data_IF_640975513379
#
_entry.id   IF_640975513379
#
_cell.length_a   1.000
_cell.length_b   1.000
_cell.length_c   1.000
_cell.angle_alpha   90.00
_cell.angle_beta   90.00
_cell.angle_gamma   90.00
#
_symmetry.space_group_name_H-M   'P 1'
#
loop_
_entity.id
_entity.type
_entity.pdbx_description
1 polymer ?
#
# COMPACT_ATOMS: atom_id res chain seq x y z
N UNK A 1 -3.30 4.11 19.18
CA UNK A 1 -3.74 3.79 17.50
C UNK A 1 -3.98 4.61 16.69
N UNK A 2 -3.01 4.93 15.71
CA UNK A 2 -2.38 5.89 14.71
C UNK A 2 -3.60 6.59 14.05
N UNK A 3 -3.23 7.90 13.45
CA UNK A 3 -4.08 8.37 12.86
C UNK A 3 -3.58 8.41 11.49
N UNK A 4 -4.55 8.72 10.52
CA UNK A 4 -3.99 8.04 9.18
C UNK A 4 -2.97 8.58 8.39
N UNK A 5 -1.70 7.82 7.98
CA UNK A 5 -0.59 8.58 7.61
C UNK A 5 -0.80 9.04 6.33
N UNK A 6 -0.20 10.02 6.34
CA UNK A 6 0.18 11.74 5.37
C UNK A 6 1.29 11.32 4.22
N UNK A 7 1.17 10.65 3.37
CA UNK A 7 2.47 10.69 2.54
C UNK A 7 2.86 11.81 1.37
N UNK A 8 3.15 12.58 1.45
CA UNK A 8 3.47 13.98 0.98
C UNK A 8 3.85 13.55 -0.28
N UNK A 9 4.44 12.40 -1.12
CA UNK A 9 5.16 12.42 -2.32
C UNK A 9 4.35 11.23 -3.34
N UNK A 10 3.30 10.87 -2.44
CA UNK A 10 2.08 10.21 -3.02
C UNK A 10 0.87 10.81 -3.49
N UNK A 11 0.76 12.13 -2.48
CA UNK A 11 -0.48 12.69 -2.49
C UNK A 11 -0.23 13.71 -4.19
N UNK A 12 1.25 14.13 -3.75
CA UNK A 12 2.06 15.43 -5.31
C UNK A 12 1.44 14.34 -6.11
N UNK A 13 2.17 13.24 -6.31
CA UNK A 13 2.16 12.13 -7.59
C UNK A 13 0.72 11.89 -8.31
N UNK A 14 -0.04 11.66 -7.65
CA UNK A 14 -1.81 11.38 -7.61
C UNK A 14 -1.76 13.18 -7.93
N UNK A 15 -1.76 14.16 -7.51
CA UNK A 15 -2.19 15.32 -7.97
C UNK A 15 -1.90 15.93 -9.32
N UNK A 16 -0.59 15.11 -9.63
CA UNK A 16 -0.03 15.70 -10.88
C UNK A 16 -0.77 14.95 -12.01
N UNK A 17 -0.93 13.31 -11.55
CA UNK A 17 -1.48 12.81 -12.20
C UNK A 17 -2.88 13.10 -13.14
N UNK A 18 -3.88 13.49 -11.85
CA UNK A 18 -4.76 13.96 -12.15
C UNK A 18 -4.85 15.26 -12.88
N UNK A 19 -4.07 15.89 -12.95
CA UNK A 19 -3.56 17.40 -13.53
C UNK A 19 -4.82 18.64 -13.01
N UNK A 20 -4.23 18.29 -11.31
CA UNK A 20 -5.40 19.07 -10.21
C UNK A 20 -3.99 20.08 -9.99
N UNK A 21 -4.56 21.21 -9.88
CA UNK A 21 -3.37 22.24 -9.33
C UNK A 21 -3.38 22.33 -8.32
N UNK A 22 -2.20 22.80 -7.37
CA UNK A 22 -2.04 23.40 -5.93
C UNK A 22 -3.47 24.44 -5.71
N UNK A 23 -3.54 25.36 -6.32
CA UNK A 23 -4.46 25.99 -6.11
C UNK A 23 -5.93 25.67 -5.80
N UNK A 24 -6.25 24.57 -7.09
CA UNK A 24 -7.70 23.87 -6.80
C UNK A 24 -7.74 23.37 -5.92
N UNK A 25 -6.80 22.60 -5.29
CA UNK A 25 -6.79 21.84 -4.13
C UNK A 25 -7.18 22.38 -2.83
N UNK A 26 -6.61 23.46 -2.87
CA UNK A 26 -6.39 25.28 -1.74
C UNK A 26 -7.62 25.37 -1.51
N UNK A 27 -8.29 26.15 -3.03
CA UNK A 27 -9.99 26.17 -3.01
C UNK A 27 -10.87 25.47 -2.72
N UNK A 28 -10.86 24.26 -2.78
CA UNK A 28 -11.46 23.01 -2.60
C UNK A 28 -11.31 22.71 -1.06
N UNK A 29 -10.74 23.06 -0.28
CA UNK A 29 -10.52 22.60 1.28
C UNK A 29 -10.40 24.40 2.06
N UNK A 30 -10.29 24.88 1.32
CA UNK A 30 -10.44 26.50 2.16
C UNK A 30 -9.31 26.79 2.41
N UNK A 31 -8.06 26.40 1.89
CA UNK A 31 -6.98 26.62 2.92
C UNK A 31 -5.80 27.68 1.51
N UNK A 32 -4.89 28.22 1.86
CA UNK A 32 -4.25 29.15 1.25
C UNK A 32 -3.62 28.16 0.65
N UNK A 33 -2.86 28.55 -0.91
CA UNK A 33 -2.31 28.05 -1.98
C UNK A 33 -0.45 26.86 -1.20
N UNK A 34 0.15 28.16 -0.77
CA UNK A 34 0.79 27.97 0.14
C UNK A 34 1.01 26.96 1.00
N UNK A 35 -0.29 26.90 2.14
CA UNK A 35 -0.49 25.46 2.69
C UNK A 35 -0.39 24.04 2.24
N UNK A 36 -1.02 23.98 1.05
CA UNK A 36 -0.51 22.96 -0.10
C UNK A 36 0.71 22.64 -0.82
N UNK A 37 1.20 24.02 -0.40
CA UNK A 37 2.88 23.67 -1.26
C UNK A 37 3.51 23.25 -0.26
N UNK A 38 2.84 23.77 1.06
CA UNK A 38 3.75 22.99 2.53
C UNK A 38 3.77 21.95 3.04
N UNK A 39 2.53 21.27 2.22
CA UNK A 39 2.51 19.84 2.69
C UNK A 39 3.21 18.99 1.87
N UNK A 40 2.95 19.67 0.46
CA UNK A 40 3.78 18.86 -0.73
C UNK A 40 5.43 18.72 -0.82
N UNK A 41 6.01 19.78 0.06
CA UNK A 41 7.45 20.39 0.32
C UNK A 41 7.79 19.44 1.90
N UNK A 42 6.65 19.10 3.01
CA UNK A 42 6.86 18.42 3.88
C UNK A 42 7.16 19.71 5.32
N UNK A 43 6.79 20.86 4.84
CA UNK A 43 7.37 21.91 5.58
C UNK A 43 6.14 21.97 7.06
N UNK A 44 4.87 21.39 6.47
CA UNK A 44 4.00 20.89 7.58
C UNK A 44 3.19 19.89 6.80
N UNK A 45 2.13 19.41 8.07
CA UNK A 45 0.94 18.09 7.66
C UNK A 45 -0.27 18.44 7.24
N UNK A 46 -1.11 18.09 6.71
CA UNK A 46 -2.36 18.62 6.78
C UNK A 46 -2.87 18.23 8.42
N UNK A 47 -4.51 18.68 8.74
CA UNK A 47 -4.97 17.79 10.14
C UNK A 47 -5.65 16.80 9.42
N UNK A 48 -6.05 15.90 10.11
CA UNK A 48 -6.74 14.45 10.00
C UNK A 48 -7.76 14.43 9.64
N UNK A 49 -8.72 15.42 9.78
CA UNK A 49 -10.17 16.02 9.25
C UNK A 49 -10.11 16.24 8.24
N UNK A 50 -9.06 16.96 7.43
CA UNK A 50 -8.74 17.74 5.63
C UNK A 50 -8.26 16.36 5.20
N UNK A 51 -8.17 15.20 5.42
CA UNK A 51 -7.32 14.15 4.88
C UNK A 51 -8.84 13.62 3.89
N UNK A 52 -9.85 13.45 4.49
CA UNK A 52 -11.26 12.92 3.39
C UNK A 52 -11.61 13.99 2.26
N UNK A 53 -11.48 15.13 2.72
CA UNK A 53 -12.11 16.14 1.82
C UNK A 53 -10.55 16.56 0.86
N UNK A 54 -9.16 15.67 1.08
CA UNK A 54 -8.40 15.87 0.05
C UNK A 54 -8.42 14.98 -0.63
N UNK A 55 -9.15 13.63 -0.11
CA UNK A 55 -8.84 12.53 -0.95
C UNK A 55 -10.00 12.82 -1.90
N UNK A 56 -11.17 13.58 -1.89
CA UNK A 56 -12.34 13.36 -2.45
C UNK A 56 -12.09 14.42 -4.04
N UNK A 57 -10.59 15.42 -3.44
CA UNK A 57 -10.40 16.31 -4.17
C UNK A 57 -9.95 15.92 -5.80
N UNK A 58 -8.89 14.79 -5.01
CA UNK A 58 -8.27 14.28 -5.82
C UNK A 58 -8.64 12.87 -6.22
N UNK A 59 -9.79 12.51 -6.20
CA UNK A 59 -11.12 11.63 -6.43
C UNK A 59 -10.04 10.08 -6.53
N UNK A 60 -9.41 9.87 -5.29
CA UNK A 60 -8.90 8.65 -4.54
C UNK A 60 -9.63 8.15 -3.46
N UNK A 61 -9.92 6.62 -3.35
CA UNK A 61 -10.61 6.37 -1.85
C UNK A 61 -9.62 6.72 -0.88
N UNK A 62 -9.84 7.45 0.25
CA UNK A 62 -9.22 7.35 1.30
C UNK A 62 -8.03 6.59 2.08
N UNK A 63 -9.00 5.70 2.09
CA UNK A 63 -7.97 4.13 2.38
C UNK A 63 -6.67 4.07 1.71
N UNK A 64 -6.87 4.46 0.44
CA UNK A 64 -6.07 4.10 -0.72
C UNK A 64 -4.63 5.06 -0.33
N UNK A 65 -5.21 6.57 -0.25
CA UNK A 65 -4.08 7.80 -0.08
C UNK A 65 -3.69 7.70 1.05
N UNK A 66 -4.56 7.64 1.68
CA UNK A 66 -4.23 7.57 3.75
C UNK A 66 -4.55 6.35 4.42
N UNK A 67 -3.84 5.54 4.44
CA UNK A 67 -4.06 4.55 4.86
C UNK A 67 -3.67 4.89 6.56
N UNK A 68 -4.44 3.76 6.93
CA UNK A 68 -4.41 3.75 8.58
C UNK A 68 -4.03 2.12 9.08
N UNK A 69 -3.22 2.10 10.24
CA UNK A 69 -3.02 0.90 11.01
C UNK A 69 -3.88 0.46 11.75
N UNK A 70 -4.34 -0.34 11.20
CA UNK A 70 -5.54 -0.89 12.19
C UNK A 70 -6.94 -0.12 11.98
N UNK A 71 -8.26 -1.14 13.07
CA UNK A 71 -9.29 -0.34 13.05
C UNK A 71 -9.55 1.34 13.62
N UNK A 72 -10.70 2.10 13.07
CA UNK A 72 -11.12 3.20 13.24
C UNK A 72 -11.42 3.51 14.46
N UNK A 73 -11.02 3.91 15.44
CA UNK A 73 -11.48 4.75 17.25
C UNK A 73 -12.66 5.40 17.10
N UNK A 74 -13.47 6.43 17.72
CA UNK A 74 -14.53 7.48 17.42
C UNK A 74 -14.00 8.67 17.32
N UNK A 75 -12.43 9.41 17.26
CA UNK A 75 -11.75 10.61 16.38
C UNK A 75 -12.03 10.23 15.11
N UNK A 76 -11.08 8.67 14.93
CA UNK A 76 -10.66 8.35 13.51
C UNK A 76 -12.39 8.61 12.37
N UNK A 77 -13.44 8.07 13.67
CA UNK A 77 -14.55 8.16 12.28
C UNK A 77 -14.57 9.06 12.46
N UNK A 78 -14.66 10.42 12.94
CA UNK A 78 -15.04 11.65 12.86
C UNK A 78 -14.04 12.37 11.77
N UNK A 79 -12.70 12.21 12.24
CA UNK A 79 -12.36 12.87 10.75
C UNK A 79 -12.22 12.52 9.80
N UNK A 80 -12.80 10.83 9.59
CA UNK A 80 -13.02 10.02 8.23
C UNK A 80 -14.11 10.93 7.40
N UNK A 81 -14.95 11.08 8.37
CA UNK A 81 -16.32 11.92 8.07
C UNK A 81 -16.17 13.73 7.22
N UNK A 82 -14.45 13.88 7.60
CA UNK A 82 -14.22 15.21 7.72
C UNK A 82 -14.68 16.10 9.03
N UNK A 83 -15.91 15.97 9.68
CA UNK A 83 -15.97 16.51 10.74
C UNK A 83 -15.06 17.54 12.04
N UNK A 84 -15.35 18.21 11.85
CA UNK A 84 -14.57 19.09 13.33
C UNK A 84 -15.19 18.94 14.80
N UNK A 85 -14.42 18.46 15.60
CA UNK A 85 -14.95 18.25 16.95
C UNK A 85 -15.97 19.25 17.51
N UNK A 86 -16.28 20.88 17.02
CA UNK A 86 -16.71 21.80 17.29
C UNK A 86 -18.45 21.66 16.97
N UNK A 87 -18.27 21.09 15.72
CA UNK A 87 -19.39 20.76 14.76
C UNK A 87 -20.02 19.83 15.43
N UNK A 88 -19.54 19.03 16.42
CA UNK A 88 -20.11 17.45 16.74
C UNK A 88 -21.57 18.04 17.99
N UNK A 89 -21.66 19.19 18.60
CA UNK A 89 -23.07 19.48 19.30
C UNK A 89 -23.72 19.79 18.48
N UNK A 90 -23.81 20.23 17.31
CA UNK A 90 -25.20 20.36 16.56
C UNK A 90 -25.92 18.94 16.02
N UNK A 91 -25.04 18.04 15.70
CA UNK A 91 -24.52 16.97 15.07
C UNK A 91 -25.81 15.59 16.48
N UNK A 92 -25.35 16.10 17.70
CA UNK A 92 -25.85 15.18 18.64
C UNK A 92 -26.90 16.12 19.46
N UNK A 93 -27.33 17.15 18.83
CA UNK A 93 -28.54 18.47 19.13
C UNK A 93 -28.02 18.69 21.00
N UNK A 94 -27.14 19.19 21.07
CA UNK A 94 -26.74 19.16 22.35
C UNK A 94 -26.34 20.76 22.64
N UNK A 95 -25.70 21.41 23.55
CA UNK A 95 -25.10 22.70 23.75
C UNK A 95 -23.30 22.71 23.25
N UNK A 96 -22.78 21.60 23.64
CA UNK A 96 -21.86 21.08 23.87
C UNK A 96 -21.28 19.85 23.34
N UNK A 97 -20.12 20.04 22.68
CA UNK A 97 -19.38 18.51 22.27
C UNK A 97 -18.82 17.99 23.22
N UNK A 98 -19.16 18.11 24.77
CA UNK A 98 -18.57 17.31 25.79
C UNK A 98 -18.70 16.19 25.66
N UNK A 99 -20.04 15.44 25.29
CA UNK A 99 -20.87 13.77 25.37
C UNK A 99 -19.19 13.57 24.13
N UNK A 100 -19.14 14.16 22.81
CA UNK A 100 -18.47 13.45 22.20
C UNK A 100 -16.61 13.34 22.41
N UNK A 101 -16.40 14.63 22.83
CA UNK A 101 -15.02 14.57 23.57
C UNK A 101 -14.64 13.67 24.71
N UNK A 102 -15.52 13.74 25.58
CA UNK A 102 -15.42 12.90 26.28
C UNK A 102 -15.46 11.08 26.31
N UNK A 103 -15.89 10.68 25.04
CA UNK A 103 -16.15 9.73 24.68
C UNK A 103 -14.66 9.29 23.91
N UNK A 104 -14.23 9.93 23.14
CA UNK A 104 -13.42 9.82 21.74
C UNK A 104 -11.99 9.98 23.48
N UNK A 105 -12.00 10.73 23.93
CA UNK A 105 -10.73 10.63 25.17
C UNK A 105 -10.80 9.36 26.27
N UNK A 106 -11.87 8.59 25.46
CA UNK A 106 -11.92 7.02 26.71
C UNK A 106 -12.33 7.60 28.71
N UNK A 107 -13.11 8.78 28.55
CA UNK A 107 -13.74 9.10 29.86
C UNK A 107 -14.61 9.42 30.64
N UNK A 108 -15.76 8.81 29.24
CA UNK A 108 -17.09 8.96 29.29
C UNK A 108 -17.55 8.31 28.17
N UNK A 109 -18.64 7.15 28.45
CA UNK A 109 -19.09 6.38 27.34
C UNK A 109 -20.30 7.12 26.59
N UNK A 110 -21.02 7.48 25.56
CA UNK A 110 -21.95 8.00 24.79
C UNK A 110 -23.36 7.41 25.39
N UNK A 111 -24.27 8.21 25.61
CA UNK A 111 -25.67 7.87 26.07
C UNK A 111 -25.71 7.05 24.63
N UNK A 112 -27.17 6.13 24.49
CA UNK A 112 -27.58 5.53 23.69
C UNK A 112 -28.16 6.22 22.75
N UNK A 113 -28.66 7.41 22.78
CA UNK A 113 -29.79 8.29 22.27
C UNK A 113 -28.46 9.35 21.33
N UNK A 114 -27.54 9.16 21.39
CA UNK A 114 -26.52 10.52 20.04
C UNK A 114 -26.55 8.85 19.36
N UNK A 115 -25.90 7.82 19.75
CA UNK A 115 -25.38 6.47 18.70
C UNK A 115 -26.17 7.05 17.46
N UNK A 116 -27.52 6.77 17.13
CA UNK A 116 -27.62 7.13 15.31
C UNK A 116 -27.84 7.97 14.72
N UNK A 117 -27.30 9.11 15.54
CA UNK A 117 -27.38 10.46 14.91
C UNK A 117 -25.52 10.33 14.81
N UNK A 118 -25.00 9.89 15.52
CA UNK A 118 -23.15 9.90 15.12
C UNK A 118 -23.11 8.87 14.12
N UNK A 119 -23.63 8.12 13.71
CA UNK A 119 -23.94 6.74 12.85
C UNK A 119 -24.23 7.28 11.31
N UNK A 120 -25.52 7.99 11.46
CA UNK A 120 -25.51 8.81 10.20
C UNK A 120 -25.03 10.15 10.18
N UNK A 121 -23.64 10.38 10.60
CA UNK A 121 -23.24 11.87 10.62
C UNK A 121 -21.68 11.38 9.80
N UNK A 122 -21.55 10.20 10.91
CA UNK A 122 -20.32 9.64 10.05
C UNK A 122 -20.12 8.55 9.03
N UNK A 123 -21.51 7.86 8.73
CA UNK A 123 -21.98 7.22 7.12
C UNK A 123 -21.49 5.43 7.82
N UNK A 124 -21.43 5.44 8.81
CA UNK A 124 -21.55 3.90 9.30
C UNK A 124 -22.69 3.31 10.20
N UNK A 125 -22.82 2.29 10.33
CA UNK A 125 -24.14 1.25 11.32
C UNK A 125 -23.23 1.75 12.72
N UNK A 126 -24.02 1.91 13.50
CA UNK A 126 -24.38 1.98 14.93
C UNK A 126 -23.94 1.00 15.99
N UNK A 127 -23.54 0.16 15.20
CA UNK A 127 -22.28 -1.02 15.92
C UNK A 127 -21.19 -0.72 15.87
N UNK A 128 -20.89 -0.22 14.75
CA UNK A 128 -19.43 0.13 14.55
C UNK A 128 -19.28 1.24 15.48
N UNK A 129 -20.32 2.67 15.66
CA UNK A 129 -20.00 3.30 16.36
C UNK A 129 -19.46 2.64 17.69
N UNK A 130 -20.37 2.04 18.19
CA UNK A 130 -20.07 1.03 19.32
C UNK A 130 -18.65 0.68 19.52
N UNK A 131 -18.32 0.09 18.54
CA UNK A 131 -17.29 -0.77 18.84
C UNK A 131 -16.05 0.01 18.33
N UNK A 132 -15.92 1.26 18.35
CA UNK A 132 -15.12 2.15 17.59
C UNK A 132 -14.84 3.32 18.92
N UNK A 133 -15.88 3.17 19.81
CA UNK A 133 -16.40 3.49 21.11
C UNK A 133 -15.35 2.84 22.14
N UNK A 134 -15.67 0.91 22.34
CA UNK A 134 -14.82 0.08 23.36
C UNK A 134 -13.32 0.65 23.01
N UNK A 135 -12.61 0.52 21.47
CA UNK A 135 -11.71 0.76 20.86
C UNK A 135 -11.28 2.21 21.42
N UNK A 136 -11.51 3.73 21.67
CA UNK A 136 -11.51 4.35 22.31
C UNK A 136 -11.16 4.57 23.66
N UNK A 137 -11.76 4.10 24.55
CA UNK A 137 -11.50 3.46 26.11
C UNK A 137 -10.66 2.11 26.48
N UNK A 138 -10.83 1.58 25.43
CA UNK A 138 -9.40 0.60 25.71
C UNK A 138 -8.34 1.54 25.42
N UNK A 139 -8.21 1.84 24.47
CA UNK A 139 -6.93 2.95 24.22
C UNK A 139 -6.49 3.73 25.61
N UNK A 140 -7.74 4.19 26.44
CA UNK A 140 -7.64 5.43 27.14
C UNK A 140 -7.09 4.56 28.59
N UNK A 141 -7.59 3.10 29.01
CA UNK A 141 -6.97 2.35 29.80
C UNK A 141 -5.74 1.64 29.16
N UNK A 142 -4.72 2.31 28.43
CA UNK A 142 -3.70 1.55 27.86
C UNK A 142 -3.38 0.72 27.27
N UNK A 143 -4.69 -0.38 27.06
CA UNK A 143 -4.41 -1.75 26.64
C UNK A 143 -4.17 -1.36 25.37
N UNK A 144 -3.56 -2.97 24.72
CA UNK A 144 -3.43 -2.96 23.62
C UNK A 144 -4.45 -3.52 22.86
N UNK A 145 -5.32 -2.42 22.30
CA UNK A 145 -5.98 -3.21 21.44
C UNK A 145 -5.68 -4.18 20.68
N UNK A 146 -5.97 -5.11 20.68
CA UNK A 146 -5.64 -6.22 18.87
C UNK A 146 -5.54 -5.52 17.94
N UNK A 147 -4.20 -5.63 17.08
CA UNK A 147 -4.07 -5.27 15.57
C UNK A 147 -5.06 -6.96 15.43
N UNK A 148 -6.05 -6.84 15.38
CA UNK A 148 -7.47 -7.05 14.47
C UNK A 148 -6.89 -6.55 13.37
N UNK A 149 -6.33 -7.23 11.67
CA UNK A 149 -6.08 -6.80 10.74
C UNK A 149 -7.61 -6.01 10.57
N UNK A 150 -7.42 -4.72 10.22
CA UNK A 150 -8.31 -4.05 10.12
C UNK A 150 -9.04 -4.74 8.44
N UNK A 151 -10.22 -5.18 8.46
CA UNK A 151 -10.87 -5.35 7.18
C UNK A 151 -10.39 -4.85 5.81
N UNK A 152 -9.17 -5.12 5.67
CA UNK A 152 -8.86 -5.16 3.92
C UNK A 152 -9.75 -5.55 3.37
N UNK A 153 -10.46 -4.32 2.38
CA UNK A 153 -11.55 -5.48 1.52
C UNK A 153 -10.31 -6.21 0.86
N UNK A 154 -10.52 -7.35 0.77
CA UNK A 154 -9.12 -8.27 0.34
C UNK A 154 -8.63 -7.73 -0.65
N UNK A 155 -7.47 -6.59 -0.42
CA UNK A 155 -6.33 -6.56 -1.32
C UNK A 155 -5.90 -7.98 -1.49
N UNK A 156 -6.76 -8.74 -2.55
CA UNK A 156 -6.13 -9.83 -2.96
C UNK A 156 -4.67 -10.23 -2.88
N UNK A 157 -4.33 -10.87 -1.89
CA UNK A 157 -2.63 -11.49 -1.90
C UNK A 157 -1.93 -11.66 -2.79
N UNK A 158 -1.10 -10.66 -3.32
CA UNK A 158 -0.48 -10.54 -4.75
C UNK A 158 0.21 -12.00 -5.09
N UNK A 159 -0.25 -12.46 -6.36
CA UNK A 159 -0.81 -13.99 -6.53
C UNK A 159 0.78 -14.28 -6.57
N UNK A 160 1.04 -15.82 -5.54
CA UNK A 160 2.39 -16.49 -5.25
C UNK A 160 2.84 -17.38 -6.39
N UNK A 161 1.52 -17.65 -6.94
CA UNK A 161 1.59 -18.95 -8.08
C UNK A 161 2.27 -18.04 -9.29
N UNK A 162 2.57 -19.03 -10.26
CA UNK A 162 2.77 -18.61 -11.58
C UNK A 162 1.31 -18.55 -12.28
N UNK A 163 0.48 -19.24 -12.03
CA UNK A 163 -0.58 -18.87 -12.35
C UNK A 163 -1.68 -17.88 -11.86
N UNK A 164 -1.85 -17.47 -11.10
CA UNK A 164 -1.91 -15.91 -10.52
C UNK A 164 -1.62 -15.19 -11.10
N UNK A 165 0.01 -14.87 -11.30
CA UNK A 165 0.18 -13.99 -11.81
C UNK A 165 -0.38 -13.49 -13.37
N UNK A 166 -0.44 -14.65 -13.83
CA UNK A 166 -0.73 -14.86 -15.36
C UNK A 166 -2.07 -14.05 -15.76
N UNK A 167 -3.04 -15.26 -14.92
CA UNK A 167 -4.13 -14.75 -14.49
C UNK A 167 -4.57 -13.09 -14.52
N UNK A 168 -3.89 -12.56 -13.65
CA UNK A 168 -3.97 -11.11 -12.77
C UNK A 168 -3.69 -10.36 -14.01
N UNK A 169 -2.51 -10.95 -14.74
CA UNK A 169 -2.09 -9.77 -15.78
C UNK A 169 -2.83 -9.96 -17.36
N UNK A 170 -3.93 -11.17 -17.24
CA UNK A 170 -4.93 -10.94 -18.67
C UNK A 170 -5.52 -10.29 -17.99
N UNK A 171 -6.06 -10.30 -17.07
CA UNK A 171 -7.56 -9.56 -16.79
C UNK A 171 -7.09 -7.93 -16.35
N UNK A 172 -6.18 -7.29 -16.05
CA UNK A 172 -5.67 -6.22 -15.59
C UNK A 172 -5.22 -5.66 -17.21
N UNK A 173 -4.61 -6.23 -17.94
CA UNK A 173 -4.48 -5.62 -19.03
C UNK A 173 -5.66 -5.64 -20.58
N UNK A 174 -6.59 -6.58 -20.05
CA UNK A 174 -8.03 -6.60 -21.00
C UNK A 174 -8.95 -6.74 -20.51
N UNK A 175 -9.44 -5.46 -19.46
CA UNK A 175 -10.65 -5.40 -19.21
C UNK A 175 -12.08 -5.82 -19.16
N UNK A 176 -11.74 -4.76 -21.08
CA UNK A 176 -12.69 -4.43 -21.72
C UNK A 176 -13.02 -5.19 -23.13
N UNK A 177 -11.70 -6.27 -23.26
CA UNK A 177 -11.34 -6.51 -24.38
C UNK A 177 -11.25 -8.50 -23.97
N UNK A 178 -11.27 -8.98 -25.46
CA UNK A 178 -11.27 -10.36 -25.76
C UNK A 178 -9.73 -10.75 -25.22
N UNK A 179 -9.54 -11.51 -24.15
CA UNK A 179 -8.08 -11.75 -23.73
C UNK A 179 -7.22 -13.12 -25.01
N UNK A 180 -6.17 -12.97 -25.10
CA UNK A 180 -5.44 -13.36 -25.85
C UNK A 180 -5.37 -14.80 -25.58
N UNK A 181 -5.62 -16.22 -26.39
CA UNK A 181 -6.06 -17.53 -26.16
C UNK A 181 -4.75 -17.79 -25.85
N UNK A 182 -4.60 -19.01 -25.56
CA UNK A 182 -3.42 -19.54 -24.98
C UNK A 182 -2.65 -20.12 -26.13
N UNK A 183 -3.14 -20.47 -27.92
CA UNK A 183 -2.66 -20.38 -28.48
C UNK A 183 -2.12 -19.56 -29.15
N UNK A 184 -2.47 -18.30 -29.12
CA UNK A 184 -1.69 -16.56 -29.24
C UNK A 184 -0.51 -16.48 -28.35
N UNK A 185 -0.64 -16.57 -26.74
CA UNK A 185 0.43 -16.43 -25.91
C UNK A 185 1.47 -17.54 -26.40
N UNK A 186 1.23 -19.01 -26.73
CA UNK A 186 2.28 -20.14 -27.05
C UNK A 186 3.14 -19.87 -28.53
N UNK A 187 2.18 -19.57 -29.55
CA UNK A 187 2.48 -18.68 -30.50
C UNK A 187 3.85 -17.03 -30.53
N UNK A 188 3.20 -16.71 -29.41
CA UNK A 188 4.01 -15.60 -28.90
C UNK A 188 5.72 -15.47 -28.45
N UNK A 189 5.47 -16.94 -27.32
CA UNK A 189 6.85 -17.18 -26.95
C UNK A 189 7.73 -18.03 -27.57
N UNK A 190 7.17 -19.06 -28.52
CA UNK A 190 8.07 -19.33 -29.63
C UNK A 190 8.66 -18.51 -30.75
N UNK A 191 7.71 -17.72 -30.52
CA UNK A 191 8.33 -16.11 -32.12
C UNK A 191 9.48 -15.87 -31.54
N UNK A 192 9.67 -15.40 -29.64
CA UNK A 192 10.18 -15.17 -29.04
C UNK A 192 11.62 -15.67 -29.14
N UNK A 193 11.35 -17.13 -28.73
CA UNK A 193 12.41 -18.12 -28.37
C UNK A 193 12.93 -18.39 -29.87
N UNK A 194 12.57 -18.39 -30.62
CA UNK A 194 12.96 -18.21 -32.32
C UNK A 194 13.22 -20.08 -32.48
N UNK A 195 12.12 -21.19 -31.59
CA UNK A 195 12.00 -22.46 -31.49
C UNK A 195 10.80 -22.39 -31.25
N UNK A 196 10.06 -24.14 -31.36
CA UNK A 196 8.71 -24.42 -30.95
C UNK A 196 8.98 -24.96 -29.37
N UNK A 197 9.70 -23.97 -28.20
CA UNK A 197 9.49 -24.18 -26.98
C UNK A 197 8.15 -24.34 -26.15
N UNK A 198 7.26 -24.16 -26.50
CA UNK A 198 5.61 -24.25 -25.81
C UNK A 198 4.71 -24.37 -27.06
N UNK A 199 3.77 -24.97 -26.60
CA UNK A 199 2.35 -24.89 -27.41
C UNK A 199 1.02 -24.50 -26.16
N UNK A 200 -0.07 -24.37 -26.70
CA UNK A 200 -1.28 -24.23 -25.71
C UNK A 200 -1.68 -24.85 -24.84
N UNK A 201 -1.54 -26.25 -24.83
CA UNK A 201 -1.61 -27.09 -23.72
C UNK A 201 -1.07 -26.76 -22.52
N UNK A 202 0.42 -26.56 -22.71
CA UNK A 202 1.18 -26.02 -22.08
C UNK A 202 0.71 -24.73 -21.08
N UNK A 203 0.45 -23.54 -22.24
CA UNK A 203 0.04 -22.15 -21.53
C UNK A 203 -1.35 -22.48 -20.95
N UNK A 204 -2.28 -22.96 -21.18
CA UNK A 204 -3.32 -23.99 -20.35
C UNK A 204 -3.11 -24.27 -18.74
N UNK A 205 -2.21 -25.54 -19.14
CA UNK A 205 -1.51 -25.59 -17.59
C UNK A 205 -0.70 -24.95 -16.78
N UNK A 206 -0.40 -23.75 -17.33
CA UNK A 206 0.60 -22.68 -16.56
C UNK A 206 -0.30 -21.88 -16.23
N UNK A 207 -1.58 -21.72 -17.03
CA UNK A 207 -2.68 -21.07 -16.44
C UNK A 207 -3.79 -21.40 -15.38
N UNK A 208 -3.52 -22.87 -15.00
CA UNK A 208 -4.03 -23.19 -14.53
C UNK A 208 -3.52 -23.52 -12.99
N UNK A 209 -2.39 -23.20 -13.24
CA UNK A 209 -1.08 -24.06 -12.15
C UNK A 209 -0.74 -25.24 -12.13
N UNK A 210 -1.73 -26.35 -13.03
CA UNK A 210 -1.32 -27.91 -13.29
C UNK A 210 0.11 -28.30 -13.90
N UNK A 211 0.67 -27.08 -14.69
CA UNK A 211 2.11 -27.42 -15.09
C UNK A 211 3.16 -27.19 -14.13
N UNK A 212 4.09 -28.17 -13.61
CA UNK A 212 5.19 -27.64 -13.01
C UNK A 212 5.88 -26.07 -13.74
N UNK A 213 7.49 -25.75 -13.07
CA UNK A 213 8.16 -24.69 -13.11
C UNK A 213 8.53 -24.74 -14.93
N UNK A 214 8.10 -23.77 -15.44
CA UNK A 214 8.62 -23.96 -17.27
C UNK A 214 9.95 -23.40 -17.33
N UNK A 215 10.81 -23.94 -18.48
CA UNK A 215 11.71 -23.39 -18.93
C UNK A 215 12.20 -21.99 -18.65
N UNK A 216 13.47 -21.27 -18.50
CA UNK A 216 13.66 -20.01 -18.28
C UNK A 216 13.43 -19.57 -19.33
N UNK A 217 13.48 -19.49 -20.97
CA UNK A 217 13.21 -19.37 -22.23
C UNK A 217 11.69 -18.78 -22.15
N UNK A 218 10.58 -19.83 -21.48
CA UNK A 218 9.28 -19.89 -21.66
C UNK A 218 8.91 -18.61 -20.69
N UNK A 219 9.54 -18.75 -19.38
CA UNK A 219 9.10 -17.23 -19.19
C UNK A 219 9.63 -15.90 -19.16
N UNK A 220 11.18 -15.61 -20.09
CA UNK A 220 11.26 -14.80 -20.66
C UNK A 220 10.31 -14.70 -22.10
N UNK A 221 9.66 -15.34 -22.56
CA UNK A 221 8.77 -15.21 -23.89
C UNK A 221 7.74 -14.73 -23.36
N UNK A 222 7.01 -15.15 -21.64
CA UNK A 222 5.44 -14.45 -21.55
C UNK A 222 6.16 -13.38 -21.00
N UNK A 223 7.24 -12.83 -20.21
CA UNK A 223 7.65 -11.68 -20.06
C UNK A 223 7.20 -10.30 -20.65
N UNK A 224 8.06 -10.72 -22.25
CA UNK A 224 8.23 -10.37 -23.73
C UNK A 224 6.69 -9.92 -23.76
N UNK A 225 6.08 -10.91 -23.94
CA UNK A 225 4.51 -10.30 -24.34
C UNK A 225 3.82 -9.83 -23.41
N UNK A 226 3.95 -10.13 -22.38
CA UNK A 226 3.29 -9.14 -21.34
C UNK A 226 4.12 -8.07 -20.75
N UNK A 227 4.76 -7.49 -21.23
CA UNK A 227 5.55 -6.70 -20.94
C UNK A 227 5.99 -6.04 -19.90
N UNK A 228 5.97 -7.18 -19.56
CA UNK A 228 7.05 -7.02 -17.66
C UNK A 228 8.39 -8.10 -17.65
N UNK A 229 9.12 -7.54 -16.44
CA UNK A 229 10.16 -7.74 -16.34
C UNK A 229 9.63 -9.71 -15.69
N UNK A 230 10.79 -10.63 -16.27
CA UNK A 230 10.86 -12.20 -16.29
C UNK A 230 11.13 -12.43 -14.59
N UNK A 231 11.79 -11.57 -13.50
CA UNK A 231 11.47 -11.50 -12.22
C UNK A 231 10.23 -12.09 -11.75
N UNK A 232 9.20 -10.64 -12.55
CA UNK A 232 7.61 -11.39 -12.19
C UNK A 232 7.00 -12.12 -11.78
N UNK A 233 7.69 -13.38 -12.81
CA UNK A 233 7.24 -14.38 -12.81
C UNK A 233 8.18 -15.85 -11.66
N UNK A 234 9.03 -15.28 -11.17
CA UNK A 234 9.71 -15.80 -10.37
C UNK A 234 8.75 -16.50 -8.67
N UNK A 235 9.37 -17.31 -8.01
CA UNK A 235 8.62 -17.04 -6.63
C UNK A 235 9.00 -16.33 -6.12
N UNK A 236 8.48 -15.58 -5.13
CA UNK A 236 8.63 -14.34 -4.29
C UNK A 236 10.25 -14.30 -3.32
N UNK A 237 10.38 -15.53 -2.61
CA UNK A 237 11.49 -16.21 -2.40
C UNK A 237 12.83 -16.10 -3.35
N UNK A 238 12.65 -16.59 -4.49
CA UNK A 238 13.98 -16.49 -5.41
C UNK A 238 14.25 -14.67 -5.43
N UNK A 239 13.13 -14.07 -5.61
CA UNK A 239 13.38 -12.52 -5.91
C UNK A 239 14.21 -12.17 -4.77
N UNK A 240 13.46 -12.39 -3.46
CA UNK A 240 14.02 -12.12 -2.45
C UNK A 240 15.51 -12.05 -2.08
N UNK A 241 16.07 -13.38 -2.32
CA UNK A 241 17.48 -14.10 -2.71
C UNK A 241 18.27 -13.42 -3.55
N UNK A 242 17.59 -13.32 -4.45
CA UNK A 242 18.32 -12.63 -5.16
C UNK A 242 18.66 -10.93 -5.06
N UNK A 243 17.93 -10.23 -4.19
CA UNK A 243 18.03 -8.74 -4.03
C UNK A 243 19.12 -9.02 -2.99
N UNK A 244 18.96 -9.91 -1.90
CA UNK A 244 19.63 -10.41 -0.82
C UNK A 244 20.88 -10.16 -1.38
N UNK A 245 21.08 -11.42 -2.54
CA UNK A 245 22.69 -11.70 -3.12
C UNK A 245 23.17 -10.07 -3.50
N UNK A 246 22.83 -9.74 -4.34
CA UNK A 246 23.00 -8.34 -4.95
C UNK A 246 23.33 -7.21 -3.37
N UNK A 247 22.73 -7.11 -2.88
CA UNK A 247 22.80 -6.28 -1.60
C UNK A 247 24.40 -6.81 -0.67
N UNK A 248 24.80 -8.11 -0.90
CA UNK A 248 25.72 -8.74 0.35
C UNK A 248 27.08 -8.49 -1.07
N UNK A 249 26.69 -9.04 -2.10
CA UNK A 249 27.92 -8.36 -3.33
C UNK A 249 28.52 -6.83 -3.29
N UNK A 250 27.62 -5.90 -3.09
CA UNK A 250 27.56 -4.45 -3.18
C UNK A 250 28.24 -4.63 -1.89
N UNK A 251 27.82 -4.77 -0.83
CA UNK A 251 28.57 -4.31 0.81
C UNK A 251 29.85 -5.37 0.63
N UNK A 252 30.10 -6.52 0.00
CA UNK A 252 31.26 -7.43 0.21
C UNK A 252 32.17 -6.32 -0.85
N UNK A 253 31.72 -5.97 -2.05
CA UNK A 253 32.34 -5.16 -2.84
C UNK A 253 33.05 -3.48 -1.99
N UNK A 254 32.31 -2.69 -1.43
CA UNK A 254 32.52 -1.77 -0.71
C UNK A 254 33.86 -2.33 0.45
N UNK A 255 33.62 -3.57 1.03
CA UNK A 255 34.76 -3.85 2.47
C UNK A 255 36.31 -4.47 1.66
N UNK A 256 36.59 -4.21 0.41
CA UNK A 256 37.39 -4.40 -0.22
C UNK A 256 37.43 -6.31 -0.26
N UNK A 257 36.71 -6.88 -0.04
CA UNK A 257 37.04 -8.48 -0.18
C UNK A 257 36.34 -9.16 -1.69
N UNK A 258 36.02 -8.23 -2.97
CA UNK A 258 35.72 -8.71 -3.79
C UNK A 258 36.57 -8.10 -4.60
N UNK A 259 37.50 -8.80 -5.28
CA UNK A 259 38.68 -8.26 -6.42
C UNK A 259 38.05 -7.85 -7.43
N UNK A 260 38.12 -6.35 -7.60
CA UNK A 260 38.07 -5.88 -9.14
C UNK A 260 37.31 -6.09 -10.02
N UNK A 261 35.74 -6.71 -9.87
CA UNK A 261 34.87 -6.29 -10.72
C UNK A 261 34.25 -4.76 -10.84
N UNK A 262 34.71 -4.62 -12.32
CA UNK A 262 34.14 -3.53 -12.88
C UNK A 262 33.07 -3.30 -12.75
N UNK A 263 32.15 -2.72 -12.15
CA UNK A 263 30.81 -2.28 -12.43
C UNK A 263 30.67 -1.51 -13.13
N UNK A 264 30.58 -1.84 -14.65
CA UNK A 264 29.78 -0.96 -15.55
C UNK A 264 28.46 -0.20 -15.06
N UNK A 265 28.94 1.31 -14.49
CA UNK A 265 28.38 2.40 -14.63
C UNK A 265 27.92 3.05 -13.58
N UNK A 266 28.63 2.89 -12.67
CA UNK A 266 28.27 3.60 -11.57
C UNK A 266 29.55 4.62 -11.55
N UNK A 267 29.46 6.36 -11.77
CA UNK A 267 30.57 7.16 -11.99
C UNK A 267 31.20 7.09 -10.37
N UNK A 268 32.52 7.71 -10.79
CA UNK A 268 33.44 8.39 -9.03
C UNK A 268 32.66 8.76 -7.83
N UNK A 269 31.64 8.73 -8.04
CA UNK A 269 30.28 9.41 -6.58
C UNK A 269 29.46 8.12 -6.30
N UNK A 270 30.64 7.47 -5.44
CA UNK A 270 29.61 6.15 -4.55
C UNK A 270 28.15 6.25 -4.45
N UNK A 271 27.13 5.36 -3.45
CA UNK A 271 26.07 5.80 -3.32
C UNK A 271 25.94 6.77 -2.08
N UNK A 272 24.73 7.35 -2.16
CA UNK A 272 24.75 8.97 -1.11
C UNK A 272 24.55 8.14 -0.01
N UNK A 273 24.47 8.87 1.19
CA UNK A 273 25.10 8.51 2.53
C UNK A 273 23.98 8.07 3.07
N UNK A 274 22.65 8.13 2.55
CA UNK A 274 21.21 8.15 3.25
C UNK A 274 20.84 6.68 2.51
N UNK A 275 21.19 6.51 0.77
CA UNK A 275 21.07 5.01 0.03
C UNK A 275 21.73 4.45 1.42
N UNK A 276 23.40 4.30 1.48
CA UNK A 276 23.66 3.38 2.14
C UNK A 276 23.45 3.03 3.82
N UNK A 277 22.72 4.06 4.31
CA UNK A 277 22.21 4.05 5.78
C UNK A 277 20.98 3.15 5.36
N UNK A 278 20.10 3.12 4.43
CA UNK A 278 18.56 2.32 4.44
C UNK A 278 19.53 0.57 3.71
N UNK A 279 20.24 0.86 3.10
CA UNK A 279 20.93 -0.74 2.50
C UNK A 279 21.57 -1.38 4.11
N UNK A 280 22.07 -1.06 4.87
CA UNK A 280 22.47 -1.07 5.76
C UNK A 280 21.50 -1.49 7.05
N UNK A 281 20.15 -0.69 7.54
CA UNK A 281 19.42 -0.96 8.36
C UNK A 281 18.34 -2.22 7.28
N UNK A 282 18.33 -2.36 6.00
CA UNK A 282 17.81 -3.59 5.37
C UNK A 282 18.54 -4.77 5.87
N UNK A 283 19.49 -4.77 5.48
CA UNK A 283 20.59 -5.66 5.76
C UNK A 283 20.45 -6.26 7.24
N UNK A 284 20.60 -5.55 7.95
CA UNK A 284 20.29 -5.74 9.54
C UNK A 284 19.35 -6.71 9.89
N UNK A 285 18.10 -5.86 9.07
CA UNK A 285 16.62 -6.21 9.81
C UNK A 285 16.39 -8.04 8.68
N UNK A 286 17.18 -8.33 8.02
CA UNK A 286 17.29 -9.47 7.15
C UNK A 286 18.49 -10.52 7.79
N UNK A 287 19.33 -10.42 8.36
CA UNK A 287 20.27 -10.87 9.17
C UNK A 287 19.47 -11.36 10.62
N UNK A 288 18.61 -10.32 10.96
CA UNK A 288 18.04 -11.18 12.37
C UNK A 288 16.59 -12.30 11.94
N UNK A 289 16.06 -11.85 10.92
CA UNK A 289 14.94 -12.92 10.31
C UNK A 289 15.65 -14.16 9.45
N UNK A 290 16.86 -14.03 9.29
CA UNK A 290 17.77 -15.25 9.03
C UNK A 290 18.40 -16.25 10.01
N UNK A 291 18.51 -16.16 11.37
CA UNK A 291 19.24 -16.94 12.66
C UNK A 291 18.17 -17.92 13.03
N UNK A 292 18.56 -18.65 13.68
CA UNK A 292 19.47 -19.81 13.26
C UNK A 292 18.27 -20.68 12.88
N UNK A 293 19.01 -21.50 11.35
CA UNK A 293 18.25 -23.14 11.11
C UNK A 293 18.89 -23.86 12.18
N UNK A 294 18.26 -24.28 13.30
CA UNK A 294 18.65 -25.62 14.15
C UNK A 294 19.25 -26.96 12.78
N UNK A 295 20.36 -26.99 13.21
CA UNK A 295 20.87 -28.50 12.52
C UNK A 295 20.77 -29.43 13.55
N UNK A 296 20.12 -30.21 13.71
CA UNK A 296 19.91 -31.57 14.14
C UNK A 296 20.17 -32.52 13.12
#
# INVERSE_FOLDING_TARGET
MPARRFDRTRMRSVRRAAEISQSDVASALGVADSTVAGWELGSSTPDQEKLSALAQVLKQPVDSLFPRDGLPDLTDLRCDAGLHRYEMAAVIGTKSDGPVAGAEQGVRRLKDKYLPSLAEAYGVTVDEVRRAQERSMAKARGEEVQREAAFVPEAEEPPRTLAGKITLLLERSYPEGTAPGDAEIAKAVNAYAGAEVSNPEMMAALRTGSAGTPAPVVLEGLADFFGVARLYFEPDDAVVRQVYEGLRLMSAAKHGKVGRVRARGLGSEGLPAEVLSILNEFATEFEKKAGPTDNE
#
